data_IF_563325111673
#
_entry.id   IF_563325111673
#
_cell.length_a   1.000
_cell.length_b   1.000
_cell.length_c   1.000
_cell.angle_alpha   90.00
_cell.angle_beta   90.00
_cell.angle_gamma   90.00
#
_symmetry.space_group_name_H-M   'P 1'
#
loop_
_entity.id
_entity.type
_entity.pdbx_description
1 polymer ?
#
# COMPACT_ATOMS: atom_id res chain seq x y z
N UNK A 1 12.80 3.51 -11.22
CA UNK A 1 12.25 4.83 -10.76
C UNK A 1 11.09 4.45 -9.77
N UNK A 2 11.00 3.11 -9.63
CA UNK A 2 9.72 2.17 -8.50
C UNK A 2 10.68 2.28 -7.18
N UNK A 3 11.83 1.71 -7.32
CA UNK A 3 12.91 1.42 -6.08
C UNK A 3 12.70 2.73 -5.22
N UNK A 4 13.33 3.44 -6.12
CA UNK A 4 13.31 5.05 -5.36
C UNK A 4 12.36 5.90 -4.43
N UNK A 5 11.14 5.39 -5.27
CA UNK A 5 10.08 6.24 -4.92
C UNK A 5 9.48 5.12 -3.44
N UNK A 6 9.60 4.02 -3.38
CA UNK A 6 9.62 2.81 -2.35
C UNK A 6 10.68 3.62 -1.20
N UNK A 7 11.52 3.93 -1.49
CA UNK A 7 12.41 4.32 -0.52
C UNK A 7 12.09 5.77 0.20
N UNK A 8 11.42 6.73 -0.64
CA UNK A 8 10.86 7.77 -0.28
C UNK A 8 9.89 7.32 0.85
N UNK A 9 9.03 6.47 0.43
CA UNK A 9 8.11 6.37 0.91
C UNK A 9 8.40 5.21 2.52
N UNK A 10 9.36 4.65 2.61
CA UNK A 10 10.02 4.16 3.52
C UNK A 10 10.47 5.18 4.40
N UNK A 11 11.06 6.59 4.14
CA UNK A 11 11.55 7.37 4.86
C UNK A 11 10.58 8.96 5.17
N UNK A 12 9.45 8.36 4.78
CA UNK A 12 8.62 9.38 5.60
C UNK A 12 6.86 8.63 6.05
N UNK A 13 7.67 7.55 7.07
CA UNK A 13 6.60 7.01 7.75
C UNK A 13 5.28 7.39 8.21
N UNK A 14 6.37 8.83 8.92
CA UNK A 14 5.05 9.38 9.96
C UNK A 14 3.82 10.39 9.58
N UNK A 15 4.40 10.87 7.79
CA UNK A 15 3.57 12.10 7.22
C UNK A 15 2.58 10.89 6.57
N UNK A 16 2.86 9.50 6.52
CA UNK A 16 2.21 8.30 5.66
C UNK A 16 1.28 8.61 6.86
N UNK A 17 1.83 8.25 8.61
CA UNK A 17 0.40 7.88 9.38
C UNK A 17 -0.14 9.33 9.30
N UNK A 18 -0.30 9.96 9.55
CA UNK A 18 -0.64 11.72 9.69
C UNK A 18 -1.79 11.77 8.94
N UNK A 19 -0.83 11.80 6.98
CA UNK A 19 -2.24 11.50 6.27
C UNK A 19 -3.30 10.30 6.49
N UNK A 20 -3.03 9.37 6.45
CA UNK A 20 -4.25 8.25 7.07
C UNK A 20 -5.03 8.42 8.13
N UNK A 21 -4.47 9.17 8.87
CA UNK A 21 -4.95 9.65 10.28
C UNK A 21 -4.97 8.77 11.06
N UNK A 22 -3.87 8.64 11.31
CA UNK A 22 -3.27 7.16 11.82
C UNK A 22 -2.29 7.24 12.83
N UNK A 23 -1.71 8.49 13.31
CA UNK A 23 -0.66 9.05 13.97
C UNK A 23 -1.03 8.79 15.74
N UNK A 24 -2.54 8.23 15.56
CA UNK A 24 -2.69 8.46 17.18
C UNK A 24 -3.01 7.00 17.60
N UNK A 25 -2.60 6.05 16.58
CA UNK A 25 -2.47 4.64 16.74
C UNK A 25 -1.56 4.12 16.52
N UNK A 26 -1.12 2.98 17.42
CA UNK A 26 0.53 2.17 17.44
C UNK A 26 0.29 1.40 15.80
N UNK A 27 1.62 2.04 15.39
CA UNK A 27 1.78 0.98 13.87
C UNK A 27 2.88 0.08 13.70
N UNK A 28 3.11 -0.38 13.15
CA UNK A 28 4.16 -1.04 12.52
C UNK A 28 4.75 -1.15 11.12
N UNK A 29 5.65 -0.78 10.55
CA UNK A 29 5.72 -0.89 9.30
C UNK A 29 6.45 -1.62 8.46
N UNK A 30 6.49 -2.40 7.51
CA UNK A 30 7.34 -3.64 7.00
C UNK A 30 7.23 -4.23 5.64
N UNK A 31 7.81 -4.54 4.79
CA UNK A 31 7.69 -5.32 3.62
C UNK A 31 7.12 -6.26 3.72
N UNK A 32 6.64 -7.09 2.61
CA UNK A 32 6.18 -8.30 3.18
C UNK A 32 6.39 -9.31 1.65
N UNK A 33 6.85 -10.47 1.93
CA UNK A 33 7.25 -11.62 0.45
C UNK A 33 6.59 -12.59 0.90
N UNK A 34 5.47 -13.81 -0.26
CA UNK A 34 5.26 -14.71 -0.12
C UNK A 34 5.95 -15.65 0.21
N UNK A 35 5.75 -17.02 0.83
CA UNK A 35 6.51 -17.82 0.91
C UNK A 35 6.59 -19.05 -0.66
N UNK A 36 5.27 -18.09 -1.30
CA UNK A 36 5.55 -19.46 -2.54
C UNK A 36 6.43 -19.48 -3.39
N UNK A 37 6.53 -20.81 -3.57
CA UNK A 37 8.06 -21.41 -4.52
C UNK A 37 7.88 -20.94 -6.03
N UNK A 38 6.66 -21.53 -6.32
CA UNK A 38 5.83 -21.58 -7.56
C UNK A 38 4.66 -21.07 -8.03
N UNK A 39 4.52 -21.00 -9.51
CA UNK A 39 3.45 -20.78 -10.00
C UNK A 39 3.26 -19.24 -10.50
N UNK A 40 1.94 -18.34 -10.35
CA UNK A 40 2.18 -16.42 -10.87
C UNK A 40 2.40 -16.16 -9.02
N UNK A 41 2.42 -17.49 -7.70
CA UNK A 41 2.75 -16.16 -6.62
C UNK A 41 4.05 -16.29 -6.65
N UNK A 42 4.76 -16.50 -7.11
CA UNK A 42 6.37 -16.69 -6.75
C UNK A 42 6.67 -15.42 -6.70
N UNK A 43 7.31 -15.12 -5.66
CA UNK A 43 7.84 -13.50 -5.39
C UNK A 43 7.25 -12.68 -5.32
N UNK A 44 5.75 -12.87 -5.41
CA UNK A 44 4.80 -11.58 -4.90
C UNK A 44 4.88 -11.27 -3.41
N UNK A 45 4.93 -9.48 -3.54
CA UNK A 45 5.22 -8.96 -3.04
C UNK A 45 4.27 -7.93 -2.39
N UNK A 46 4.63 -7.57 -1.33
CA UNK A 46 4.02 -6.17 -0.33
C UNK A 46 4.49 -5.09 -0.46
N UNK A 47 4.57 -4.20 -0.84
CA UNK A 47 5.95 -2.79 -0.74
C UNK A 47 6.06 -2.07 0.82
N UNK A 48 5.07 -2.63 0.91
CA UNK A 48 4.46 -1.55 2.40
C UNK A 48 3.47 -2.52 3.23
N UNK A 49 3.84 -2.54 4.15
CA UNK A 49 2.39 -3.40 4.98
C UNK A 49 2.40 -2.45 6.35
N UNK A 50 1.62 -2.19 6.71
CA UNK A 50 1.06 -1.06 8.09
C UNK A 50 0.12 -1.70 9.13
N UNK A 51 0.75 -2.15 10.20
CA UNK A 51 0.37 -3.10 10.90
C UNK A 51 -0.50 -1.91 11.95
N UNK A 52 -1.49 -2.02 12.54
CA UNK A 52 -2.36 -0.99 13.02
C UNK A 52 -2.68 -1.59 14.73
N UNK A 53 -2.80 -0.99 15.62
CA UNK A 53 -3.23 -1.15 17.01
C UNK A 53 -4.87 -1.52 16.73
N UNK A 54 -5.65 -1.30 15.81
CA UNK A 54 -6.82 -0.88 15.72
C UNK A 54 -6.98 -1.86 15.26
N UNK A 55 -6.55 -3.23 15.11
CA UNK A 55 -6.59 -4.79 14.06
C UNK A 55 -7.04 -4.48 12.65
N UNK A 56 -6.91 -3.68 12.27
CA UNK A 56 -6.74 -3.02 10.81
C UNK A 56 -5.31 -3.19 9.90
N UNK A 57 -5.06 -3.36 8.31
CA UNK A 57 -3.93 -3.67 8.52
C UNK A 57 -3.94 -2.89 6.93
N UNK A 58 -3.02 -1.52 6.92
CA UNK A 58 -3.01 -1.35 5.51
C UNK A 58 -1.66 -1.92 4.42
N UNK A 59 -2.47 -2.23 3.44
CA UNK A 59 -1.79 -2.76 2.21
C UNK A 59 -1.22 -2.21 1.68
N UNK A 60 -0.07 -1.44 1.32
CA UNK A 60 0.28 -0.33 0.64
C UNK A 60 1.52 -0.49 -0.99
N UNK A 61 0.18 -0.14 -1.92
CA UNK A 61 1.46 -0.12 -3.27
C UNK A 61 2.17 0.96 -3.45
N UNK A 62 3.39 1.22 -3.61
CA UNK A 62 4.21 2.67 -3.75
C UNK A 62 4.14 3.11 -5.25
N UNK A 63 3.54 3.96 -5.85
CA UNK A 63 3.67 3.99 -7.31
C UNK A 63 3.75 5.33 -7.79
N UNK A 64 5.06 5.35 -8.63
CA UNK A 64 5.82 6.69 -8.80
C UNK A 64 4.83 7.06 -10.26
N UNK A 65 4.56 8.15 -10.78
CA UNK A 65 3.83 8.35 -12.33
C UNK A 65 4.05 10.07 -12.34
N UNK A 66 3.91 10.55 -13.70
CA UNK A 66 4.31 11.52 -14.16
C UNK A 66 2.59 12.17 -14.26
N UNK A 67 1.57 11.58 -13.93
CA UNK A 67 0.45 11.78 -14.25
C UNK A 67 -0.76 11.38 -12.80
N UNK A 68 -1.83 11.43 -12.98
CA UNK A 68 -1.83 10.52 -11.79
C UNK A 68 -2.33 9.15 -12.19
N UNK A 69 -2.22 8.05 -11.39
CA UNK A 69 -1.88 6.90 -11.50
C UNK A 69 -2.98 6.16 -12.30
N UNK A 70 -3.08 5.27 -13.32
CA UNK A 70 -4.72 4.33 -13.68
C UNK A 70 -4.16 3.13 -13.09
N UNK A 71 -5.41 2.70 -12.39
CA UNK A 71 -4.78 1.25 -12.60
C UNK A 71 -5.50 0.21 -13.62
N UNK A 72 -4.31 -0.40 -13.69
CA UNK A 72 -5.00 -1.49 -15.43
C UNK A 72 -5.72 -2.81 -14.43
N UNK A 73 -6.56 -3.41 -15.38
CA UNK A 73 -7.36 -4.10 -14.57
C UNK A 73 -6.41 -5.73 -14.32
N UNK A 74 -5.11 -5.70 -14.66
CA UNK A 74 -4.32 -6.76 -14.76
C UNK A 74 -3.44 -6.52 -13.20
N UNK A 75 -3.41 -5.26 -13.02
CA UNK A 75 -3.00 -4.62 -11.52
C UNK A 75 -3.86 -4.76 -10.11
N UNK A 76 -5.11 -4.74 -10.82
CA UNK A 76 -6.37 -5.01 -9.87
C UNK A 76 -6.04 -6.09 -9.52
N UNK A 77 -5.87 -7.67 -10.40
CA UNK A 77 -6.16 -8.63 -9.88
C UNK A 77 -4.99 -8.90 -9.59
N UNK A 78 -3.78 -8.77 -9.79
CA UNK A 78 -2.63 -8.98 -8.81
C UNK A 78 -2.53 -8.06 -7.82
N UNK A 79 -3.26 -6.95 -7.14
CA UNK A 79 -3.47 -6.65 -5.78
C UNK A 79 -4.29 -7.45 -5.17
N UNK A 80 -5.42 -7.76 -5.67
CA UNK A 80 -6.37 -8.33 -4.81
C UNK A 80 -5.55 -10.16 -4.77
N UNK A 81 -5.19 -10.75 -5.62
CA UNK A 81 -4.49 -11.65 -5.58
C UNK A 81 -3.10 -11.90 -4.21
N UNK A 82 -2.73 -10.53 -4.29
CA UNK A 82 -1.59 -10.42 -2.98
C UNK A 82 -2.27 -10.01 -1.91
N UNK A 83 -3.69 -9.76 -1.90
CA UNK A 83 -4.16 -9.65 -0.43
C UNK A 83 -4.73 -10.81 0.02
N UNK A 84 -5.50 -11.68 -0.68
CA UNK A 84 -5.76 -13.23 -0.19
C UNK A 84 -4.34 -13.78 -0.48
N UNK A 85 -3.42 -13.68 -0.74
CA UNK A 85 -2.38 -14.49 -0.36
C UNK A 85 -1.84 -13.99 0.71
N UNK A 86 -1.64 -13.25 1.31
CA UNK A 86 -1.26 -12.15 2.44
C UNK A 86 -2.25 -12.68 3.76
N UNK A 87 -3.42 -12.67 3.43
CA UNK A 87 -4.24 -13.29 4.40
C UNK A 87 -4.39 -14.52 4.73
N UNK A 88 -4.27 -15.42 3.39
CA UNK A 88 -3.65 -16.64 3.83
C UNK A 88 -2.36 -17.27 4.29
N UNK A 89 -1.56 -16.69 3.69
CA UNK A 89 -0.37 -16.71 4.78
C UNK A 89 0.24 -16.42 6.09
N UNK A 90 -0.16 -15.68 6.60
CA UNK A 90 -0.46 -14.71 7.63
C UNK A 90 -1.30 -15.10 8.61
N UNK A 91 -2.50 -15.66 8.31
CA UNK A 91 -3.67 -15.87 8.62
C UNK A 91 -4.10 -14.97 9.82
N UNK A 92 -4.04 -13.58 9.67
CA UNK A 92 -4.63 -12.58 10.32
C UNK A 92 -6.00 -12.37 10.24
N UNK A 93 -6.64 -11.95 11.25
CA UNK A 93 -7.91 -12.05 11.37
C UNK A 93 -7.71 -10.51 11.17
N UNK A 94 -7.64 -9.21 10.59
CA UNK A 94 -7.29 -7.90 11.00
C UNK A 94 -8.21 -7.77 9.32
N UNK A 95 -8.92 -6.27 9.70
CA UNK A 95 -9.54 -5.87 8.50
C UNK A 95 -8.26 -5.44 7.49
N UNK A 96 -8.15 -5.59 6.20
CA UNK A 96 -7.39 -5.22 5.07
C UNK A 96 -7.83 -4.06 4.47
N UNK A 97 -6.96 -2.86 4.10
CA UNK A 97 -7.25 -1.94 3.17
C UNK A 97 -6.16 -1.81 2.20
N UNK A 98 -6.52 -1.98 1.40
CA UNK A 98 -6.02 -1.83 -0.34
C UNK A 98 -5.53 -0.30 -0.21
N UNK A 99 -4.75 0.00 -0.37
CA UNK A 99 -3.81 1.36 0.01
C UNK A 99 -2.84 2.28 -1.41
N UNK A 100 -2.67 2.83 -1.86
CA UNK A 100 -1.79 3.20 -3.07
C UNK A 100 -1.27 4.69 -2.38
N UNK A 101 0.27 4.93 -2.27
CA UNK A 101 0.82 5.77 -2.33
C UNK A 101 1.71 6.06 -3.45
N UNK A 102 0.81 7.13 -4.26
CA UNK A 102 1.26 7.64 -5.62
C UNK A 102 1.95 9.03 -5.47
N UNK A 103 2.64 9.10 -6.73
CA UNK A 103 2.55 10.75 -6.97
C UNK A 103 1.61 11.69 -7.18
N UNK A 104 0.52 11.62 -7.55
CA UNK A 104 -0.28 12.65 -7.80
C UNK A 104 -2.03 12.20 -7.71
N UNK A 105 -1.89 10.82 -6.66
CA UNK A 105 -3.31 10.42 -6.58
C UNK A 105 -3.58 8.89 -7.65
N UNK A 106 -4.49 8.17 -7.58
CA UNK A 106 -5.15 7.35 -8.91
C UNK A 106 -6.48 7.92 -9.04
N UNK A 107 -6.10 8.14 -10.26
CA UNK A 107 -7.30 8.43 -11.43
C UNK A 107 -8.31 7.78 -11.44
N UNK A 108 -9.67 8.62 -10.96
CA UNK A 108 -10.88 7.91 -11.03
C UNK A 108 -11.17 6.78 -12.15
N UNK A 109 -11.60 5.57 -11.89
CA UNK A 109 -11.65 4.61 -13.08
C UNK A 109 -12.38 3.40 -12.89
N UNK A 110 -12.30 2.43 -13.53
CA UNK A 110 -13.13 1.61 -13.34
C UNK A 110 -12.55 0.48 -11.86
N UNK A 111 -11.48 0.71 -11.83
CA UNK A 111 -11.13 -0.28 -10.38
C UNK A 111 -10.63 0.87 -9.46
N UNK A 112 -10.71 2.46 -9.12
CA UNK A 112 -10.27 3.26 -8.34
C UNK A 112 -10.86 2.52 -6.65
N UNK A 113 -12.50 2.16 -6.92
CA UNK A 113 -13.06 2.13 -5.80
C UNK A 113 -12.50 0.67 -5.10
N UNK A 114 -11.64 0.12 -5.61
CA UNK A 114 -10.88 -1.25 -4.90
C UNK A 114 -10.14 -0.51 -4.20
N UNK A 115 -9.48 0.93 -4.23
CA UNK A 115 -8.45 1.62 -3.51
C UNK A 115 -9.27 2.30 -2.16
N UNK A 116 -9.00 1.78 -0.97
CA UNK A 116 -9.33 2.58 0.24
C UNK A 116 -8.99 3.68 0.95
N UNK A 117 -8.29 3.61 0.70
CA UNK A 117 -6.73 4.82 1.10
C UNK A 117 -5.94 5.15 0.57
N UNK A 118 -5.20 6.38 0.31
CA UNK A 118 -4.74 7.20 -0.77
C UNK A 118 -3.57 8.37 0.16
N UNK A 119 -2.51 7.85 -0.16
CA UNK A 119 -1.47 8.91 0.25
C UNK A 119 -0.61 9.42 -1.17
N UNK A 120 -0.72 10.91 -1.27
CA UNK A 120 0.38 11.62 -2.03
C UNK A 120 1.72 11.98 -1.97
N UNK A 121 2.09 12.15 -3.13
CA UNK A 121 3.74 12.86 -2.50
C UNK A 121 3.67 14.34 -1.87
N UNK A 122 2.36 14.61 -2.19
CA UNK A 122 2.65 16.18 -1.48
C UNK A 122 2.22 15.96 0.07
N UNK A 123 1.53 14.72 0.44
CA UNK A 123 1.18 14.41 1.18
C UNK A 123 2.54 13.82 2.63
N UNK A 124 4.03 13.39 1.68
CA UNK A 124 4.83 12.88 2.17
C UNK A 124 5.87 14.45 2.82
N UNK A 125 5.45 15.16 1.82
CA UNK A 125 6.43 15.98 1.84
C UNK A 125 5.86 17.54 2.84
N UNK A 126 4.59 17.14 3.23
CA UNK A 126 3.39 18.34 4.56
C UNK A 126 4.02 18.27 6.17
N UNK A 127 4.75 18.89 6.66
CA UNK A 127 5.39 18.74 7.74
C UNK A 127 4.59 19.27 9.06
N UNK A 128 3.22 19.83 8.08
CA UNK A 128 2.39 20.57 9.38
C UNK A 128 1.59 19.50 10.57
N UNK A 129 1.32 20.24 11.14
CA UNK A 129 0.77 19.34 12.59
C UNK A 129 -0.88 19.39 12.97
#
# INVERSE_FOLDING_TARGET
>A
MGLAFEKVCLAHTEQIRRALRIDSIFTQFYSWRSKSTEGENRGAQIDLVIERADQMINICECKYSTSEYEISAEEDKRMRNRQTLFQKETATKCGIFPTFITTYGVKRGKYSDNVIAQVTMDDLFNNEI
#
